data_IF_077845266683
#
_entry.id   IF_077845266683
#
_cell.length_a   1.000
_cell.length_b   1.000
_cell.length_c   1.000
_cell.angle_alpha   90.00
_cell.angle_beta   90.00
_cell.angle_gamma   90.00
#
_symmetry.space_group_name_H-M   'P 1'
#
loop_
_entity.id
_entity.type
_entity.pdbx_description
1 polymer ?
#
# COMPACT_ATOMS: atom_id res chain seq x y z
N UNK A 1 -2.74 -7.08 17.70
CA UNK A 1 -1.38 -8.06 17.85
C UNK A 1 -0.67 -6.87 18.51
N UNK A 2 -0.17 -7.13 19.56
CA UNK A 2 0.73 -5.56 19.65
C UNK A 2 2.10 -6.67 19.45
N UNK A 3 2.83 -5.08 18.51
CA UNK A 3 3.84 -5.58 17.46
C UNK A 3 5.17 -5.93 18.24
N UNK A 4 5.78 -5.90 19.96
CA UNK A 4 5.97 -6.64 20.61
C UNK A 4 6.30 -7.98 20.55
N UNK A 5 5.13 -8.87 20.20
CA UNK A 5 5.21 -10.40 20.34
C UNK A 5 6.59 -10.73 19.37
N UNK A 6 6.44 -9.83 17.95
CA UNK A 6 7.77 -10.40 17.26
C UNK A 6 9.09 -10.39 17.71
N UNK A 7 9.36 -9.69 18.96
CA UNK A 7 10.93 -9.23 19.30
C UNK A 7 11.03 -10.45 19.96
N UNK A 8 10.25 -10.74 21.03
CA UNK A 8 10.26 -11.97 21.95
C UNK A 8 10.40 -13.10 21.20
N UNK A 9 9.78 -13.05 19.86
CA UNK A 9 9.65 -14.48 18.93
C UNK A 9 11.13 -14.40 18.40
N UNK A 10 11.73 -13.33 17.99
CA UNK A 10 12.66 -13.46 17.15
C UNK A 10 14.20 -13.31 18.31
N UNK A 11 13.84 -12.99 19.70
CA UNK A 11 14.84 -13.57 20.73
C UNK A 11 15.02 -14.82 20.87
N UNK A 12 13.66 -15.64 20.69
CA UNK A 12 13.61 -16.81 21.28
C UNK A 12 14.20 -17.56 19.74
N UNK A 13 14.35 -17.06 19.19
CA UNK A 13 14.89 -18.06 17.38
C UNK A 13 16.15 -17.75 17.14
N UNK A 14 16.61 -16.32 18.15
CA UNK A 14 18.40 -17.12 17.96
C UNK A 14 19.18 -18.20 18.65
N UNK A 15 18.53 -18.92 19.29
CA UNK A 15 18.90 -20.10 19.97
C UNK A 15 17.63 -21.17 19.47
N UNK A 16 16.79 -21.55 18.15
CA UNK A 16 16.59 -22.62 18.14
C UNK A 16 15.99 -22.77 16.46
N UNK A 17 15.66 -22.48 15.58
CA UNK A 17 15.19 -22.61 14.01
C UNK A 17 15.84 -21.72 13.43
N UNK A 18 16.14 -20.06 13.79
CA UNK A 18 16.37 -19.31 13.14
C UNK A 18 15.21 -18.76 12.62
N UNK A 19 14.04 -18.86 12.35
CA UNK A 19 13.19 -18.49 11.23
C UNK A 19 12.64 -17.07 12.05
N UNK A 20 12.67 -15.91 11.13
CA UNK A 20 13.19 -14.66 11.88
C UNK A 20 11.55 -13.87 11.55
N UNK A 21 10.48 -13.06 12.05
CA UNK A 21 9.62 -12.69 11.52
C UNK A 21 9.41 -11.57 12.26
N UNK A 22 8.72 -10.95 10.70
CA UNK A 22 8.18 -8.88 11.51
C UNK A 22 7.43 -8.62 10.79
N UNK A 23 6.84 -7.24 10.93
CA UNK A 23 6.50 -6.45 10.08
C UNK A 23 6.77 -5.55 8.85
N UNK A 24 6.93 -5.81 7.62
CA UNK A 24 7.14 -5.02 6.35
C UNK A 24 8.46 -4.38 7.21
N UNK A 25 8.63 -3.06 6.71
CA UNK A 25 9.86 -2.53 6.97
C UNK A 25 9.42 -1.05 8.56
N UNK A 26 8.56 -1.75 9.45
CA UNK A 26 8.42 -1.56 10.37
C UNK A 26 9.42 -2.06 11.53
N UNK A 27 9.64 -1.61 12.82
CA UNK A 27 11.07 -1.14 13.52
C UNK A 27 11.19 -3.37 13.88
N UNK A 28 9.67 -4.19 14.01
CA UNK A 28 9.77 -5.30 13.90
C UNK A 28 10.22 -5.78 13.01
N UNK A 29 9.75 -5.45 11.86
CA UNK A 29 10.77 -6.19 10.63
C UNK A 29 12.04 -6.17 10.16
N UNK A 30 12.48 -4.26 10.22
CA UNK A 30 13.74 -3.99 10.45
C UNK A 30 14.61 -5.09 11.88
N UNK A 31 14.36 -5.23 13.16
CA UNK A 31 14.58 -6.36 14.18
C UNK A 31 14.82 -7.85 13.35
N UNK A 32 13.83 -8.28 12.87
CA UNK A 32 13.75 -9.00 12.08
C UNK A 32 15.22 -9.85 11.32
N UNK A 33 14.89 -8.57 10.32
CA UNK A 33 16.22 -8.55 9.40
C UNK A 33 17.40 -8.26 9.85
N UNK A 34 17.95 -7.84 11.19
CA UNK A 34 19.15 -7.71 11.56
C UNK A 34 19.21 -9.22 12.02
N UNK A 35 18.30 -9.65 12.73
CA UNK A 35 19.00 -11.07 13.31
C UNK A 35 18.95 -11.89 12.07
N UNK A 36 18.42 -11.86 10.87
CA UNK A 36 18.59 -12.72 10.10
C UNK A 36 19.91 -12.57 9.43
N UNK A 37 20.26 -11.42 9.27
CA UNK A 37 21.57 -10.82 9.00
C UNK A 37 23.10 -10.87 9.61
N UNK A 38 22.65 -11.49 10.83
CA UNK A 38 23.48 -11.38 11.79
C UNK A 38 23.80 -13.24 11.87
N UNK A 39 22.56 -13.53 12.13
CA UNK A 39 22.53 -15.14 12.22
C UNK A 39 22.38 -16.11 11.51
N UNK A 40 21.96 -15.90 10.70
CA UNK A 40 21.78 -16.58 9.38
C UNK A 40 20.59 -17.11 9.13
N UNK A 41 19.56 -18.21 8.94
CA UNK A 41 18.48 -19.27 9.06
C UNK A 41 17.57 -18.35 7.85
N UNK A 42 16.29 -17.79 8.38
CA UNK A 42 15.08 -17.91 7.15
C UNK A 42 14.72 -16.44 7.85
N UNK A 43 14.84 -15.21 7.15
CA UNK A 43 13.40 -14.14 6.81
C UNK A 43 11.87 -14.63 6.40
N UNK A 44 11.27 -13.51 7.12
CA UNK A 44 9.97 -13.38 6.69
C UNK A 44 8.90 -12.20 7.32
N UNK A 45 9.03 -11.35 6.26
CA UNK A 45 8.60 -10.14 5.88
C UNK A 45 6.89 -10.01 5.80
N UNK A 46 6.13 -9.66 6.63
CA UNK A 46 4.80 -9.56 6.68
C UNK A 46 3.74 -8.40 6.49
N UNK A 47 2.54 -8.08 5.79
CA UNK A 47 1.89 -6.81 5.60
C UNK A 47 0.58 -7.30 5.53
N UNK A 48 -0.52 -6.33 5.76
CA UNK A 48 -1.48 -6.60 5.21
C UNK A 48 -1.62 -6.66 3.69
N UNK A 49 -2.68 -7.90 3.33
CA UNK A 49 -2.74 -8.36 2.04
C UNK A 49 -3.46 -6.95 1.26
N UNK A 50 -3.60 -7.42 -0.10
CA UNK A 50 -4.33 -6.17 -1.25
C UNK A 50 -5.75 -6.67 -0.82
N UNK A 51 -6.25 -7.40 -0.39
CA UNK A 51 -7.78 -7.74 -0.09
C UNK A 51 -8.12 -7.76 1.21
N UNK A 52 -7.58 -6.46 2.17
CA UNK A 52 -7.78 -6.79 3.58
C UNK A 52 -8.71 -7.02 4.48
N UNK A 53 -9.92 -6.42 4.33
CA UNK A 53 -10.84 -6.47 5.83
C UNK A 53 -12.23 -5.40 5.03
N UNK A 54 -13.67 -6.12 5.48
CA UNK A 54 -14.62 -4.79 5.95
C UNK A 54 -14.36 -3.51 5.50
N UNK A 55 -13.92 -3.41 6.99
CA UNK A 55 -13.83 -2.11 7.26
C UNK A 55 -12.20 -2.02 8.04
N UNK A 56 -11.48 -1.03 8.17
CA UNK A 56 -10.66 -0.30 8.48
C UNK A 56 -9.61 -1.23 9.97
N UNK A 57 -8.18 -1.63 9.50
CA UNK A 57 -7.95 -2.42 10.80
C UNK A 57 -8.09 -1.17 11.97
N UNK A 58 -8.07 -0.34 12.13
CA UNK A 58 -7.96 0.39 13.41
C UNK A 58 -9.68 0.48 14.13
N UNK A 59 -10.47 -0.21 13.58
CA UNK A 59 -11.55 -0.63 13.95
C UNK A 59 -11.59 -2.00 14.23
N UNK A 60 -10.64 -2.73 14.41
CA UNK A 60 -9.93 -4.30 14.63
C UNK A 60 -10.81 -5.09 13.82
N UNK A 61 -10.98 -4.50 12.85
CA UNK A 61 -11.81 -5.75 11.30
C UNK A 61 -10.75 -6.88 11.16
N UNK A 62 -10.85 -7.87 11.33
CA UNK A 62 -10.04 -8.82 10.60
C UNK A 62 -10.14 -9.07 9.50
N UNK A 63 -8.44 -9.28 9.15
CA UNK A 63 -7.69 -9.61 7.94
C UNK A 63 -7.93 -10.83 7.31
N UNK A 64 -9.04 -10.85 6.17
CA UNK A 64 -9.25 -11.98 5.26
C UNK A 64 -7.98 -12.56 4.32
N UNK A 65 -6.97 -11.75 4.57
CA UNK A 65 -5.38 -11.87 3.86
C UNK A 65 -4.52 -11.36 4.41
N UNK A 66 -3.24 -11.86 3.97
CA UNK A 66 -1.85 -11.63 4.44
C UNK A 66 -0.94 -11.48 3.65
N UNK A 67 0.26 -10.95 3.27
CA UNK A 67 1.57 -10.67 2.90
C UNK A 67 2.46 -11.82 3.28
N UNK A 68 3.10 -13.07 3.15
CA UNK A 68 4.05 -12.95 3.54
C UNK A 68 5.29 -12.91 2.23
N UNK A 69 5.98 -12.24 2.74
CA UNK A 69 7.51 -12.24 1.80
C UNK A 69 9.28 -12.41 2.27
N UNK A 70 9.52 -13.73 1.79
CA UNK A 70 10.94 -14.23 2.40
C UNK A 70 11.97 -13.74 1.86
N UNK A 71 11.92 -12.76 0.99
CA UNK A 71 12.85 -11.86 0.26
C UNK A 71 13.31 -10.68 0.77
N UNK A 72 11.91 -9.92 0.26
CA UNK A 72 11.62 -8.34 0.79
C UNK A 72 10.41 -8.04 1.01
N UNK A 73 9.84 -6.96 0.28
CA UNK A 73 8.87 -6.54 0.66
C UNK A 73 8.00 -6.02 -0.12
N UNK A 74 6.80 -6.05 -1.18
CA UNK A 74 6.46 -5.62 -2.21
C UNK A 74 6.65 -4.01 -2.74
N UNK A 75 6.53 -3.38 -1.18
CA UNK A 75 6.62 -1.92 -1.48
C UNK A 75 7.95 -1.06 -1.25
N UNK A 76 9.04 -2.26 -1.27
CA UNK A 76 10.17 -1.61 -0.99
C UNK A 76 10.98 -2.10 -2.58
N UNK A 77 11.33 -0.81 -3.22
CA UNK A 77 12.05 -0.74 -4.65
C UNK A 77 13.56 -0.40 -4.61
N UNK A 78 14.10 -0.62 -3.21
CA UNK A 78 15.65 -0.39 -2.71
C UNK A 78 16.25 -2.18 -3.30
N UNK A 79 15.54 -3.19 -2.69
CA UNK A 79 16.05 -5.00 -3.00
C UNK A 79 14.50 -5.55 -3.61
N UNK A 80 14.78 -6.76 -4.38
CA UNK A 80 14.22 -7.68 -4.49
C UNK A 80 13.16 -7.81 -3.36
N UNK A 81 11.64 -8.44 -4.02
CA UNK A 81 10.87 -9.06 -2.92
C UNK A 81 10.44 -10.55 -4.00
N UNK A 82 9.57 -11.08 -2.99
CA UNK A 82 9.06 -12.30 -3.45
C UNK A 82 8.11 -11.91 -4.81
N UNK A 83 7.08 -11.45 -4.48
CA UNK A 83 6.64 -10.27 -5.55
C UNK A 83 7.02 -10.11 -7.00
N UNK A 84 8.12 -9.23 -6.84
CA UNK A 84 8.82 -8.91 -8.23
C UNK A 84 9.38 -10.19 -8.75
N UNK A 85 10.21 -11.08 -7.76
CA UNK A 85 10.97 -12.32 -7.89
C UNK A 85 9.52 -13.31 -9.04
N UNK A 86 8.59 -13.32 -9.04
CA UNK A 86 7.25 -14.18 -9.28
C UNK A 86 6.25 -13.25 -10.61
N UNK A 87 6.57 -12.46 -10.57
CA UNK A 87 6.70 -11.40 -11.87
C UNK A 87 7.39 -10.87 -13.03
N UNK A 88 8.47 -11.85 -12.53
CA UNK A 88 10.07 -11.71 -13.42
C UNK A 88 9.95 -13.31 -13.97
N UNK A 89 10.06 -13.87 -13.35
CA UNK A 89 10.25 -15.34 -13.67
C UNK A 89 9.41 -16.72 -14.26
N UNK A 90 7.68 -16.01 -13.23
CA UNK A 90 7.20 -17.22 -13.51
C UNK A 90 6.13 -17.03 -14.73
N UNK A 91 5.90 -18.06 -15.01
CA UNK A 91 5.66 -18.55 -16.83
C UNK A 91 3.72 -18.46 -16.80
N UNK A 92 3.64 -17.27 -16.66
CA UNK A 92 2.29 -17.10 -16.53
C UNK A 92 1.08 -17.47 -17.86
N UNK A 93 1.82 -17.60 -19.22
CA UNK A 93 1.49 -17.90 -20.46
C UNK A 93 1.04 -19.42 -20.42
N UNK A 94 1.89 -19.90 -19.36
CA UNK A 94 1.50 -21.49 -19.70
C UNK A 94 0.31 -22.15 -18.72
N UNK A 95 0.26 -21.31 -17.57
CA UNK A 95 -0.68 -21.45 -16.46
C UNK A 95 -2.35 -21.11 -17.51
N UNK A 96 -2.80 -21.97 -17.49
CA UNK A 96 -4.27 -21.34 -18.18
C UNK A 96 -5.09 -21.34 -16.71
N UNK A 97 -5.12 -22.24 -16.07
CA UNK A 97 -5.88 -22.49 -15.39
C UNK A 97 -5.88 -21.00 -14.06
N UNK A 98 -4.87 -20.56 -13.62
CA UNK A 98 -4.42 -19.47 -12.84
C UNK A 98 -5.03 -17.91 -13.90
N UNK A 99 -4.77 -17.81 -15.25
CA UNK A 99 -5.04 -17.07 -16.00
C UNK A 99 -6.45 -17.11 -15.75
N UNK A 100 -7.09 -17.88 -15.95
CA UNK A 100 -8.69 -17.93 -15.67
C UNK A 100 -9.36 -17.68 -14.59
N UNK A 101 -8.63 -17.88 -13.74
CA UNK A 101 -8.88 -17.46 -11.97
C UNK A 101 -8.59 -15.98 -11.87
N UNK A 102 -7.55 -15.46 -12.41
CA UNK A 102 -7.22 -13.95 -11.99
C UNK A 102 -8.24 -13.08 -12.59
N UNK A 103 -8.59 -13.54 -14.21
CA UNK A 103 -9.91 -12.99 -14.94
C UNK A 103 -10.78 -12.67 -14.27
N UNK A 104 -11.70 -13.89 -13.65
CA UNK A 104 -12.70 -13.93 -13.41
C UNK A 104 -12.47 -13.42 -11.64
N UNK A 105 -11.27 -13.46 -10.99
CA UNK A 105 -11.25 -12.24 -9.81
C UNK A 105 -11.20 -11.05 -10.06
N UNK A 106 -10.65 -10.69 -11.25
CA UNK A 106 -10.64 -9.15 -11.71
C UNK A 106 -12.20 -9.12 -11.78
N UNK A 107 -12.86 -9.47 -12.77
CA UNK A 107 -14.41 -9.18 -12.88
C UNK A 107 -15.19 -9.15 -11.96
N UNK A 108 -15.11 -10.31 -10.27
CA UNK A 108 -15.59 -9.72 -9.42
C UNK A 108 -15.39 -8.58 -8.49
N UNK A 109 -14.01 -8.22 -8.20
CA UNK A 109 -13.59 -7.33 -7.99
C UNK A 109 -14.04 -5.75 -8.61
N UNK A 110 -14.06 -5.74 -9.88
CA UNK A 110 -14.77 -5.13 -10.43
C UNK A 110 -15.89 -5.10 -10.12
N UNK A 111 -17.14 -5.87 -10.59
CA UNK A 111 -18.43 -5.62 -10.46
C UNK A 111 -19.15 -5.21 -8.94
N UNK A 112 -17.99 -6.15 -7.88
CA UNK A 112 -18.59 -5.84 -6.66
C UNK A 112 -18.02 -4.67 -6.10
N UNK A 113 -17.08 -3.75 -6.33
CA UNK A 113 -15.99 -2.57 -6.18
C UNK A 113 -15.21 -3.15 -5.21
N UNK A 114 -14.71 -4.02 -4.71
CA UNK A 114 -14.03 -4.42 -4.05
C UNK A 114 -12.35 -4.17 -4.02
N UNK A 115 -12.15 -3.38 -2.49
CA UNK A 115 -11.04 -2.83 -2.64
C UNK A 115 -10.05 -3.30 -1.53
N UNK A 116 -9.40 -2.39 -0.82
CA UNK A 116 -8.55 -2.85 0.44
C UNK A 116 -9.22 -2.94 1.72
N UNK A 117 -9.88 -2.31 2.00
CA UNK A 117 -10.77 -1.51 3.26
C UNK A 117 -12.44 -1.74 2.01
N UNK A 118 -13.80 -2.36 2.75
CA UNK A 118 -14.82 -2.18 1.68
C UNK A 118 -16.37 -1.45 2.90
N UNK A 119 -16.12 -0.45 3.70
CA UNK A 119 -16.63 0.14 4.11
C UNK A 119 -16.86 1.54 3.67
N UNK A 120 -16.47 1.57 2.58
CA UNK A 120 -16.78 3.30 2.39
C UNK A 120 -18.18 2.90 1.31
N UNK A 121 -18.78 4.34 1.27
CA UNK A 121 -19.40 4.19 0.47
C UNK A 121 -19.34 4.44 -1.01
N UNK A 122 -20.14 3.86 -2.17
CA UNK A 122 -19.37 4.15 -3.45
C UNK A 122 -20.33 5.57 -4.09
N UNK A 123 -20.51 6.19 -3.50
CA UNK A 123 -21.31 7.93 -3.78
C UNK A 123 -20.29 8.51 -4.15
N UNK A 124 -20.12 8.48 -5.65
CA UNK A 124 -19.22 10.01 -6.48
C UNK A 124 -20.15 11.24 -6.36
N UNK A 125 -19.80 12.17 -5.61
CA UNK A 125 -20.22 13.12 -5.27
C UNK A 125 -20.65 14.07 -6.69
N UNK A 126 -22.06 14.35 -7.73
CA UNK A 126 -22.48 14.39 -8.48
C UNK A 126 -21.75 15.60 -9.35
N UNK A 127 -21.05 16.64 -8.56
CA UNK A 127 -20.08 17.39 -8.95
C UNK A 127 -18.54 16.68 -9.92
N UNK A 128 -18.56 15.60 -9.55
CA UNK A 128 -17.95 14.81 -10.43
C UNK A 128 -18.06 14.26 -11.23
N UNK A 129 -19.44 14.57 -11.86
CA UNK A 129 -19.96 13.41 -12.82
C UNK A 129 -20.42 14.90 -14.14
N UNK A 130 -19.61 16.00 -13.97
CA UNK A 130 -20.13 16.96 -15.02
C UNK A 130 -19.41 16.41 -16.40
N UNK A 131 -19.87 16.48 -17.84
CA UNK A 131 -19.09 16.36 -19.11
C UNK A 131 -17.91 17.21 -19.06
N UNK A 132 -16.32 16.60 -18.27
CA UNK A 132 -15.33 17.45 -18.64
C UNK A 132 -14.21 16.05 -18.54
N UNK A 133 -13.05 16.73 -19.44
CA UNK A 133 -11.84 15.81 -18.82
C UNK A 133 -11.08 16.35 -17.58
N UNK A 134 -10.79 14.81 -16.88
CA UNK A 134 -10.36 15.27 -15.19
C UNK A 134 -9.16 13.99 -15.32
N UNK A 135 -8.45 14.50 -14.26
CA UNK A 135 -7.15 13.46 -13.43
C UNK A 135 -7.36 13.27 -12.00
N UNK A 136 -7.07 12.51 -11.59
CA UNK A 136 -7.08 11.74 -9.88
C UNK A 136 -6.05 11.80 -9.77
N UNK A 137 -4.71 12.55 -8.94
CA UNK A 137 -4.06 12.72 -7.81
C UNK A 137 -4.74 11.87 -6.55
N UNK A 138 -3.93 10.51 -6.39
CA UNK A 138 -4.40 10.27 -5.23
C UNK A 138 -2.84 10.35 -4.17
N UNK A 139 -3.11 11.07 -3.19
CA UNK A 139 -2.36 11.45 -1.64
C UNK A 139 -2.09 10.31 -1.03
N UNK A 140 -1.15 10.09 -0.56
CA UNK A 140 -0.70 9.52 0.55
C UNK A 140 -0.59 10.01 1.87
N UNK A 141 -0.11 9.10 2.90
CA UNK A 141 -0.06 9.14 4.13
C UNK A 141 1.33 9.93 4.37
N UNK A 142 1.86 10.93 5.38
CA UNK A 142 3.15 11.37 5.55
C UNK A 142 3.62 10.45 6.14
N UNK A 143 4.98 9.31 6.43
CA UNK A 143 5.53 8.58 7.06
C UNK A 143 4.94 7.19 6.63
N UNK A 144 4.49 6.85 5.31
CA UNK A 144 3.67 5.44 4.89
C UNK A 144 5.21 4.85 4.00
N UNK A 145 5.44 3.73 4.78
CA UNK A 145 6.93 2.90 4.41
C UNK A 145 7.06 2.95 2.77
N UNK A 146 5.71 2.93 2.16
CA UNK A 146 5.99 2.89 0.58
C UNK A 146 6.71 4.01 -0.01
N UNK A 147 6.25 4.88 0.56
CA UNK A 147 7.33 6.82 -0.05
C UNK A 147 8.78 6.46 0.13
N UNK A 148 9.10 5.65 1.63
CA UNK A 148 10.17 6.14 1.70
C UNK A 148 11.27 4.54 1.10
N UNK A 149 10.54 3.68 1.01
CA UNK A 149 11.55 2.52 0.44
C UNK A 149 10.92 2.61 -1.33
N UNK A 150 9.90 2.96 -1.57
CA UNK A 150 9.37 3.47 -2.76
C UNK A 150 10.42 3.92 -3.71
N UNK A 151 11.60 5.05 -3.46
CA UNK A 151 12.44 6.01 -3.64
C UNK A 151 11.68 7.05 -4.00
N UNK A 152 10.83 7.49 -3.15
CA UNK A 152 9.77 8.95 -3.15
C UNK A 152 10.82 9.90 -2.15
N UNK A 153 11.31 9.82 -1.75
CA UNK A 153 11.95 10.84 -0.76
C UNK A 153 11.84 12.18 -1.26
N UNK A 154 11.82 12.12 -2.64
CA UNK A 154 12.37 13.93 -3.35
C UNK A 154 10.91 14.25 -3.81
N UNK A 155 9.99 13.30 -3.75
CA UNK A 155 8.73 13.19 -4.41
C UNK A 155 7.79 13.94 -3.61
N UNK A 156 7.07 14.75 -3.75
CA UNK A 156 6.17 15.40 -3.04
C UNK A 156 4.62 15.36 -3.41
N UNK A 157 3.96 15.09 -2.80
CA UNK A 157 2.42 15.49 -3.28
C UNK A 157 2.06 16.80 -4.22
N UNK A 158 2.96 18.00 -4.09
CA UNK A 158 2.65 18.87 -4.94
C UNK A 158 3.15 18.87 -6.04
N UNK A 159 4.84 18.49 -6.15
CA UNK A 159 5.19 17.84 -7.58
C UNK A 159 4.32 16.52 -8.81
N UNK A 160 3.75 15.85 -7.61
CA UNK A 160 2.40 15.34 -8.78
C UNK A 160 1.18 16.18 -9.08
N UNK A 161 1.01 17.34 -8.08
CA UNK A 161 -0.26 18.19 -9.01
C UNK A 161 0.19 18.81 -10.22
N UNK A 162 1.49 19.20 -10.34
CA UNK A 162 2.18 20.07 -11.28
C UNK A 162 2.10 19.59 -12.26
N UNK A 163 2.83 18.13 -12.11
CA UNK A 163 3.14 17.27 -13.48
C UNK A 163 1.50 17.12 -13.48
N UNK A 164 0.49 16.81 -12.76
CA UNK A 164 -0.70 16.62 -13.74
C UNK A 164 -1.53 17.76 -14.10
N UNK A 165 -0.89 18.89 -13.85
CA UNK A 165 -1.57 19.96 -14.63
C UNK A 165 -1.08 20.80 -15.51
N UNK A 166 0.81 19.93 -15.22
CA UNK A 166 1.14 20.84 -16.87
C UNK A 166 0.79 19.13 -18.43
N UNK A 167 0.92 18.37 -17.76
CA UNK A 167 0.59 17.04 -18.58
C UNK A 167 -0.89 17.25 -19.42
N UNK A 168 -1.70 17.52 -18.62
CA UNK A 168 -2.98 18.12 -18.87
C UNK A 168 -3.77 19.07 -18.75
N UNK A 169 -3.21 19.90 -19.59
CA UNK A 169 -3.75 20.94 -19.45
C UNK A 169 -5.33 22.06 -19.48
N UNK A 170 -6.00 20.89 -20.26
CA UNK A 170 -7.30 20.73 -20.48
C UNK A 170 -8.43 20.11 -19.58
N UNK A 171 -7.39 19.35 -18.22
CA UNK A 171 -8.42 18.67 -17.59
C UNK A 171 -8.52 19.55 -16.12
N UNK A 172 -9.59 18.83 -15.91
CA UNK A 172 -9.81 19.38 -14.12
C UNK A 172 -8.81 18.20 -13.26
N UNK A 173 -8.14 19.06 -12.53
CA UNK A 173 -7.25 17.72 -11.50
C UNK A 173 -7.66 17.57 -10.26
N UNK A 174 -8.03 16.76 -9.81
CA UNK A 174 -8.61 15.96 -8.94
C UNK A 174 -7.95 15.73 -7.28
N UNK A 175 -7.51 15.77 -6.41
CA UNK A 175 -6.89 15.38 -5.67
C UNK A 175 -7.75 14.58 -4.14
N UNK A 176 -7.64 13.36 -4.20
CA UNK A 176 -8.23 12.60 -2.98
C UNK A 176 -6.91 11.90 -2.57
N UNK A 177 -7.38 12.85 -0.99
CA UNK A 177 -6.78 12.80 0.42
C UNK A 177 -7.12 11.18 1.28
N UNK A 178 -5.85 10.86 1.68
CA UNK A 178 -6.39 9.72 2.75
C UNK A 178 -7.09 9.55 3.54
N UNK A 179 -7.72 9.01 3.90
CA UNK A 179 -9.13 9.24 5.26
C UNK A 179 -8.60 9.36 6.24
N UNK A 180 -7.51 9.08 6.49
CA UNK A 180 -6.81 8.94 8.27
C UNK A 180 -6.26 10.42 7.86
N UNK A 181 -5.67 11.27 7.21
CA UNK A 181 -5.40 12.27 6.92
C UNK A 181 -6.67 13.01 7.21
N UNK A 182 -7.86 13.00 6.50
CA UNK A 182 -8.99 14.08 7.06
C UNK A 182 -9.70 13.76 7.95
N UNK A 183 -9.55 12.28 8.82
CA UNK A 183 -9.92 12.50 10.29
C UNK A 183 -8.92 12.94 11.17
N UNK A 184 -7.70 13.82 10.47
CA UNK A 184 -7.04 14.48 11.78
C UNK A 184 -5.61 13.22 12.17
N UNK A 185 -6.13 12.14 11.74
CA UNK A 185 -5.15 10.48 12.72
C UNK A 185 -3.90 10.77 11.89
N UNK A 186 -3.20 11.42 11.26
CA UNK A 186 -2.17 11.52 10.00
C UNK A 186 -2.38 12.61 9.52
N UNK A 187 -1.07 13.02 9.57
CA UNK A 187 -0.34 14.41 8.72
C UNK A 187 -0.48 13.59 7.35
N UNK A 188 -0.41 15.16 6.49
CA UNK A 188 -0.86 15.29 5.30
C UNK A 188 0.68 16.06 5.06
N UNK A 189 1.34 15.96 3.55
CA UNK A 189 2.58 16.81 3.65
C UNK A 189 2.42 18.13 2.87
N UNK A 190 1.14 18.17 2.53
CA UNK A 190 -0.30 19.31 1.87
C UNK A 190 -0.59 19.85 3.07
N UNK A 191 -0.40 21.02 3.20
CA UNK A 191 -1.89 21.81 3.32
C UNK A 191 -2.95 22.08 2.78
N UNK A 192 -3.97 21.55 2.25
CA UNK A 192 -5.07 21.62 1.79
C UNK A 192 -5.04 23.63 1.56
N UNK A 193 -5.16 24.13 2.49
CA UNK A 193 -5.08 25.69 1.86
C UNK A 193 -4.46 26.31 0.33
N UNK A 194 -3.57 25.43 0.45
CA UNK A 194 -2.23 25.92 -0.46
C UNK A 194 -2.53 25.64 -1.91
N UNK A 195 -3.53 24.68 -2.09
CA UNK A 195 -3.40 23.70 -3.09
C UNK A 195 -5.32 23.69 -3.90
N UNK A 196 -5.89 24.26 -3.13
CA UNK A 196 -7.52 24.86 -3.41
C UNK A 196 -8.10 25.48 -4.56
N UNK A 197 -6.81 26.51 -4.74
CA UNK A 197 -6.73 27.18 -6.03
C UNK A 197 -5.87 26.43 -7.34
N UNK A 198 -5.36 25.32 -7.45
CA UNK A 198 -4.66 24.46 -7.90
C UNK A 198 -5.71 23.04 -8.84
N UNK A 199 -6.12 22.51 -7.55
CA UNK A 199 -7.01 21.30 -7.74
C UNK A 199 -8.44 21.45 -7.09
N UNK A 200 -8.92 20.18 -7.45
CA UNK A 200 -10.48 20.28 -6.27
C UNK A 200 -10.07 18.92 -5.53
N UNK A 201 -10.30 19.20 -4.01
CA UNK A 201 -9.79 18.34 -3.35
C UNK A 201 -11.21 17.21 -2.73
N UNK A 202 -11.28 15.88 -3.16
CA UNK A 202 -11.93 15.62 -2.94
C UNK A 202 -11.95 14.52 -1.41
N UNK A 203 -13.08 14.19 -0.83
CA UNK A 203 -12.95 14.19 1.07
C UNK A 203 -13.84 13.13 0.92
#
# INVERSE_FOLDING_TARGET
MSGYIFYIQNFVELFTNKSFKGWGRKKTGNFAKFCYEKFGGELTLKEDGFIRSLDLGINDSSSFSRVEDNIGIYYDATVPSKLENILNSYNFSSDTKLMVDARKAIKIILESNISKYNSSSLEVPKEFLKDELRVLVIAQTQGDASLQYGMLDNYTTEDMIEAAIDENPNATVYLKVHPDVLSGKKYSDIKIEDIQNRCIVIK
#
